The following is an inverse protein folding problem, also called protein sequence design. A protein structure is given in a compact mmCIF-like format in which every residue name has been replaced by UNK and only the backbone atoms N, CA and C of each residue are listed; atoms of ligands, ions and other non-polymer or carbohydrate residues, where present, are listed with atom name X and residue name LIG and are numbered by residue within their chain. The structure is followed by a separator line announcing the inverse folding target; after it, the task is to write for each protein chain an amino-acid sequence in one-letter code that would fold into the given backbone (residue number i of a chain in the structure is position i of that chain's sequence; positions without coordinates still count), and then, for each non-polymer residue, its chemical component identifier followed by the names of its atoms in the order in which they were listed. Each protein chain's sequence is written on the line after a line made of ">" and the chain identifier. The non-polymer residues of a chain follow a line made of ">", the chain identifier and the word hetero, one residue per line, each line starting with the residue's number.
data_IF_283805067810
#
_entry.id   IF_283805067810
#
_cell.length_a   1.000
_cell.length_b   1.000
_cell.length_c   1.000
_cell.angle_alpha   90.00
_cell.angle_beta   90.00
_cell.angle_gamma   90.00
#
_symmetry.space_group_name_H-M   'P 1'
#
loop_
_entity.id
_entity.type
_entity.pdbx_description
1 polymer ?
#
# COMPACT_ATOMS: atom_id res chain seq x y z
N UNK A 1 -23.01 14.61 6.16
CA UNK A 1 -21.40 14.15 6.38
C UNK A 1 -20.83 14.49 5.21
N UNK A 2 -20.35 15.28 4.32
CA UNK A 2 -19.52 15.36 3.21
C UNK A 2 -19.02 14.28 2.75
N UNK A 3 -18.95 13.47 1.26
CA UNK A 3 -18.53 12.28 0.42
C UNK A 3 -17.06 11.75 1.07
N UNK A 4 -16.04 13.21 0.65
CA UNK A 4 -15.24 12.59 1.23
C UNK A 4 -15.28 12.08 2.46
N UNK A 5 -15.37 13.32 3.29
CA UNK A 5 -15.09 12.29 5.11
C UNK A 5 -15.72 10.95 5.16
N UNK A 6 -16.59 10.67 4.63
CA UNK A 6 -17.44 9.35 4.43
C UNK A 6 -15.94 8.26 3.84
N UNK A 7 -15.82 8.60 2.51
CA UNK A 7 -14.84 7.94 2.48
C UNK A 7 -13.33 7.97 3.37
N UNK A 8 -12.67 9.02 3.99
CA UNK A 8 -12.01 8.89 4.74
C UNK A 8 -11.97 7.64 6.22
N UNK A 9 -13.43 7.80 6.25
CA UNK A 9 -14.08 7.72 7.54
C UNK A 9 -13.82 5.94 7.39
N UNK A 10 -14.44 5.37 6.04
CA UNK A 10 -14.40 3.52 5.55
C UNK A 10 -13.06 3.51 5.70
N UNK A 11 -12.33 3.93 5.09
CA UNK A 11 -10.74 3.71 4.77
C UNK A 11 -9.90 3.39 6.36
N UNK A 12 -9.90 3.92 7.03
CA UNK A 12 -9.51 4.20 8.35
C UNK A 12 -10.17 3.25 9.74
N UNK A 13 -11.34 3.20 9.50
CA UNK A 13 -12.09 2.16 10.01
C UNK A 13 -11.90 0.58 8.93
N UNK A 14 -11.26 0.58 8.33
CA UNK A 14 -11.41 -1.10 7.28
C UNK A 14 -9.59 -0.97 7.74
N UNK A 15 -8.89 -0.24 7.60
CA UNK A 15 -7.60 -0.38 7.81
C UNK A 15 -7.50 -1.22 9.59
N UNK A 16 -8.32 -0.23 10.72
CA UNK A 16 -8.50 -0.20 12.09
C UNK A 16 -8.84 -1.88 12.00
N UNK A 17 -9.82 -2.46 11.27
CA UNK A 17 -10.50 -3.78 11.72
C UNK A 17 -9.29 -4.76 10.85
N UNK A 18 -8.79 -4.43 10.17
CA UNK A 18 -7.55 -5.15 9.43
C UNK A 18 -6.15 -5.47 10.46
N UNK A 19 -6.02 -4.36 11.03
CA UNK A 19 -4.85 -4.20 12.47
C UNK A 19 -5.73 -5.09 13.63
N UNK A 20 -6.59 -5.01 13.84
CA UNK A 20 -7.15 -5.95 15.16
C UNK A 20 -7.48 -7.30 14.82
N UNK A 21 -7.68 -7.69 13.83
CA UNK A 21 -7.69 -8.88 12.83
C UNK A 21 -6.61 -9.98 12.84
N UNK A 22 -5.24 -9.13 13.00
CA UNK A 22 -3.92 -9.19 12.37
C UNK A 22 -2.87 -8.82 13.29
N UNK A 23 -3.09 -8.12 14.39
CA UNK A 23 -1.74 -8.07 14.93
C UNK A 23 -0.16 -8.25 14.73
N UNK A 24 -0.77 -9.74 15.15
CA UNK A 24 0.73 -10.68 15.03
C UNK A 24 1.34 -10.53 13.44
N UNK A 25 0.59 -10.48 12.59
CA UNK A 25 0.91 -10.22 11.10
C UNK A 25 1.93 -9.40 10.83
N UNK A 26 1.32 -7.89 11.72
CA UNK A 26 2.25 -7.16 10.97
C UNK A 26 3.35 -6.98 11.77
N UNK A 27 3.42 -7.44 13.21
CA UNK A 27 4.57 -8.15 14.09
C UNK A 27 5.81 -6.95 14.14
N UNK A 28 6.86 -7.67 13.87
CA UNK A 28 8.53 -7.09 13.66
C UNK A 28 8.99 -6.79 12.14
N UNK A 29 8.17 -7.35 11.16
CA UNK A 29 8.31 -6.93 9.83
C UNK A 29 8.12 -5.41 9.16
N UNK A 30 6.96 -4.90 10.13
CA UNK A 30 6.73 -3.52 9.89
C UNK A 30 7.47 -2.58 11.14
N UNK A 31 7.11 -2.86 12.29
CA UNK A 31 7.69 -2.15 13.28
C UNK A 31 8.89 -1.55 13.49
N UNK A 32 9.04 -0.17 13.53
CA UNK A 32 10.22 0.59 13.63
C UNK A 32 10.84 0.62 11.97
N UNK A 33 10.09 -0.31 11.30
CA UNK A 33 10.86 -0.43 10.23
C UNK A 33 10.26 1.05 9.01
N UNK A 34 10.93 1.49 8.38
CA UNK A 34 11.05 2.15 7.13
C UNK A 34 10.46 1.09 5.86
N UNK A 35 8.67 2.18 5.67
CA UNK A 35 8.38 0.63 4.34
C UNK A 35 7.96 1.65 3.36
N UNK A 36 8.34 0.88 2.44
CA UNK A 36 7.49 1.71 1.29
C UNK A 36 5.92 0.75 0.47
N UNK A 37 5.44 1.73 0.36
CA UNK A 37 4.13 0.70 -0.16
C UNK A 37 4.38 0.65 -1.90
N UNK A 38 3.60 -0.46 -2.20
CA UNK A 38 3.77 -0.99 -3.41
C UNK A 38 2.64 -1.88 -4.36
N UNK A 39 2.16 -1.43 -5.33
CA UNK A 39 1.24 -2.04 -5.87
C UNK A 39 0.54 -1.54 -7.11
N UNK A 40 -0.78 -1.32 -7.59
CA UNK A 40 -1.62 -1.12 -8.71
C UNK A 40 -1.99 0.58 -8.74
N UNK A 41 -1.55 1.20 -9.46
CA UNK A 41 -1.99 2.41 -9.93
C UNK A 41 -2.60 2.70 -11.44
N UNK A 42 -1.55 2.69 -12.13
CA UNK A 42 -2.05 2.52 -13.39
C UNK A 42 -3.57 1.76 -13.98
N UNK A 43 -4.34 2.51 -14.69
CA UNK A 43 -5.72 1.43 -14.57
C UNK A 43 -6.52 1.71 -13.13
N UNK A 44 -6.20 1.60 -11.86
CA UNK A 44 -6.44 1.12 -10.74
C UNK A 44 -7.55 2.73 -10.28
N UNK A 45 -9.40 1.95 -10.28
CA UNK A 45 -9.71 3.10 -9.49
C UNK A 45 -9.65 3.59 -8.20
N UNK A 46 -9.65 4.37 -7.54
CA UNK A 46 -9.37 5.04 -6.28
C UNK A 46 -8.17 4.83 -5.20
N UNK A 47 -7.37 4.10 -6.65
CA UNK A 47 -5.81 3.91 -5.84
C UNK A 47 -5.19 4.63 -4.57
N UNK A 48 -5.52 5.74 -4.93
CA UNK A 48 -5.23 6.73 -3.49
C UNK A 48 -5.72 5.68 -2.27
N UNK A 49 -7.16 5.86 -2.18
CA UNK A 49 -7.90 5.89 -0.84
C UNK A 49 -7.05 4.03 -0.93
N UNK A 50 -6.89 3.34 -2.15
CA UNK A 50 -6.49 1.62 -1.39
C UNK A 50 -4.92 1.97 -0.28
N UNK A 51 -4.15 2.98 -1.17
CA UNK A 51 -2.94 3.09 -0.78
C UNK A 51 -2.89 3.61 0.21
N UNK A 52 -4.06 4.60 1.29
CA UNK A 52 -4.47 5.65 2.53
C UNK A 52 -4.98 4.16 3.42
N UNK A 53 -5.55 3.10 2.86
CA UNK A 53 -5.60 1.79 3.96
C UNK A 53 -4.51 1.18 3.97
N UNK A 54 -3.61 1.05 3.12
CA UNK A 54 -2.10 -0.10 3.44
C UNK A 54 -1.26 1.49 4.38
N UNK A 55 -1.90 2.46 4.01
CA UNK A 55 -0.79 3.17 5.19
C UNK A 55 -1.05 3.25 6.71
N UNK A 56 -2.27 3.36 6.76
CA UNK A 56 -3.20 3.90 7.94
C UNK A 56 -2.66 1.88 8.55
N UNK A 57 -2.98 0.81 8.07
CA UNK A 57 -2.78 -0.26 8.39
C UNK A 57 -1.35 -0.32 8.60
N UNK A 58 -0.36 -0.22 7.93
CA UNK A 58 0.92 -0.12 8.61
C UNK A 58 1.82 0.98 9.82
N UNK A 59 1.01 1.96 9.49
CA UNK A 59 1.13 2.97 10.23
C UNK A 59 0.30 2.39 12.06
N UNK A 60 -0.63 1.46 11.64
CA UNK A 60 -1.10 1.42 13.10
C UNK A 60 -0.15 -0.49 13.80
N UNK A 61 0.44 -0.95 12.78
CA UNK A 61 1.73 -1.52 13.22
C UNK A 61 3.11 -1.00 13.53
N UNK A 62 3.32 0.00 13.84
CA UNK A 62 4.00 1.00 14.24
C UNK A 62 5.05 1.20 13.29
N UNK A 63 5.35 1.61 11.89
CA UNK A 63 6.11 1.82 10.71
C UNK A 63 6.78 3.03 11.31
N UNK A 64 8.45 3.30 11.40
CA UNK A 64 8.92 4.57 11.66
C UNK A 64 8.43 5.45 10.52
N UNK A 65 8.78 5.09 9.17
CA UNK A 65 8.87 5.74 8.65
C UNK A 65 7.42 5.38 7.15
N UNK A 66 6.63 6.18 6.46
CA UNK A 66 6.20 5.38 5.14
C UNK A 66 5.85 6.12 4.43
N UNK A 67 6.26 5.38 3.03
CA UNK A 67 6.59 5.87 1.51
C UNK A 67 5.18 5.42 0.76
N UNK A 68 4.74 6.12 -0.13
CA UNK A 68 3.00 6.00 -0.69
C UNK A 68 3.58 6.65 -2.18
N UNK A 69 4.28 5.58 -3.30
CA UNK A 69 3.96 6.34 -4.50
C UNK A 69 3.05 7.09 -4.81
N UNK A 70 1.83 6.68 -4.75
CA UNK A 70 0.51 7.28 -4.95
C UNK A 70 0.16 8.45 -4.81
N UNK A 71 0.93 9.12 -3.64
CA UNK A 71 1.02 10.39 -3.19
C UNK A 71 2.21 11.30 -3.46
N UNK A 72 3.25 10.65 -3.61
CA UNK A 72 4.90 11.13 -3.75
C UNK A 72 5.09 11.29 -5.49
N UNK A 73 4.47 10.75 -5.87
CA UNK A 73 4.90 10.69 -7.53
C UNK A 73 3.73 11.86 -8.14
N UNK A 74 4.37 12.52 -8.86
CA UNK A 74 3.48 13.80 -9.39
C UNK A 74 2.73 13.28 -10.65
N UNK A 75 1.33 13.10 -10.57
CA UNK A 75 0.56 12.75 -11.55
C UNK A 75 0.77 13.57 -13.24
N UNK A 76 1.83 14.60 -13.39
CA UNK A 76 2.15 14.76 -14.63
C UNK A 76 3.15 14.04 -15.54
N UNK A 77 4.03 13.06 -13.87
CA UNK A 77 4.96 11.92 -14.35
C UNK A 77 4.47 11.10 -15.91
N UNK A 78 5.53 11.28 -16.64
CA UNK A 78 5.18 9.63 -17.29
C UNK A 78 5.46 8.29 -16.61
N UNK A 79 5.43 7.18 -17.08
CA UNK A 79 5.35 6.24 -16.86
C UNK A 79 6.95 6.17 -16.08
N UNK A 80 7.95 6.17 -17.12
CA UNK A 80 9.19 5.77 -17.13
C UNK A 80 9.78 6.78 -15.77
N UNK A 81 9.36 8.34 -15.99
CA UNK A 81 9.59 8.74 -15.00
C UNK A 81 9.30 8.66 -13.30
N UNK A 82 8.12 8.08 -13.20
CA UNK A 82 7.79 7.60 -11.73
C UNK A 82 8.77 6.42 -11.87
N UNK A 83 9.28 5.40 -12.43
CA UNK A 83 9.56 4.14 -12.17
C UNK A 83 11.26 4.35 -11.86
N UNK A 84 11.89 5.26 -12.66
CA UNK A 84 12.79 6.08 -12.40
C UNK A 84 12.81 6.12 -10.74
N UNK A 85 12.11 7.43 -10.24
CA UNK A 85 11.82 7.89 -9.37
C UNK A 85 11.68 6.22 -8.20
N UNK A 86 10.79 5.76 -8.56
CA UNK A 86 10.02 4.75 -7.32
C UNK A 86 11.19 3.41 -7.22
N UNK A 87 12.05 2.91 -7.81
CA UNK A 87 13.29 1.90 -7.91
C UNK A 87 14.30 2.86 -7.81
N UNK A 88 14.60 4.60 -7.51
CA UNK A 88 15.66 4.93 -6.74
C UNK A 88 15.16 5.20 -5.01
N UNK A 89 14.17 5.16 -5.03
CA UNK A 89 13.32 5.78 -3.65
C UNK A 89 13.29 4.14 -2.57
N UNK A 90 12.63 3.17 -3.35
CA UNK A 90 12.08 2.07 -2.53
C UNK A 90 14.00 1.21 -1.92
N UNK A 91 15.42 1.58 -2.30
CA UNK A 91 16.21 1.25 -2.40
C UNK A 91 17.06 1.59 -0.55
N UNK A 92 16.02 2.77 -0.42
CA UNK A 92 16.69 3.30 0.72
C UNK A 92 15.34 3.08 2.10
N UNK A 93 14.49 1.80 1.60
CA UNK A 93 14.09 1.49 2.50
C UNK A 93 14.17 -0.27 3.14
N UNK A 94 13.44 0.00 4.25
CA UNK A 94 13.75 -1.47 4.87
C UNK A 94 12.67 -2.99 4.36
N UNK A 95 11.85 -2.43 4.01
CA UNK A 95 10.56 -3.54 3.73
C UNK A 95 9.61 -2.51 2.93
N UNK A 96 9.24 -3.35 2.29
CA UNK A 96 8.06 -3.11 0.81
C UNK A 96 6.80 -4.03 0.98
N UNK A 97 5.78 -3.23 1.32
CA UNK A 97 4.09 -4.11 1.97
C UNK A 97 3.74 -4.04 -0.15
N UNK A 98 3.92 -4.93 -0.57
CA UNK A 98 2.62 -5.61 -1.27
C UNK A 98 1.71 -5.47 -1.33
N UNK A 99 1.01 -4.32 -1.80
CA UNK A 99 -0.97 -4.87 -1.97
C UNK A 99 -1.48 -5.52 -2.71
N UNK A 100 -2.46 -5.78 -2.45
CA UNK A 100 -3.19 -7.05 -3.21
C UNK A 100 -3.17 -6.33 -4.72
N UNK A 101 -3.13 -7.17 -5.75
CA UNK A 101 -3.16 -7.25 -7.17
C UNK A 101 -2.30 -6.89 -7.57
N UNK A 102 -0.99 -6.91 -6.69
CA UNK A 102 0.87 -6.27 -7.30
C UNK A 102 1.22 -6.87 -8.26
N UNK A 103 0.67 -8.35 -8.38
CA UNK A 103 1.08 -9.14 -9.69
C UNK A 103 0.95 -8.87 -11.04
N UNK A 104 -0.22 -7.86 -10.96
CA UNK A 104 -0.71 -7.52 -12.14
C UNK A 104 0.29 -6.05 -12.95
N UNK A 105 0.42 -5.45 -12.09
CA UNK A 105 0.85 -3.92 -12.08
C UNK A 105 2.50 -4.27 -12.37
N UNK A 106 2.91 -3.60 -13.98
CA UNK A 106 3.99 -3.87 -13.85
C UNK A 106 4.90 -3.26 -13.39
N UNK A 107 4.62 -1.93 -12.81
CA UNK A 107 5.04 -1.29 -11.96
C UNK A 107 6.08 -1.61 -10.19
N UNK A 108 4.50 -2.87 -10.07
CA UNK A 108 4.85 -3.03 -8.52
C UNK A 108 5.59 -4.64 -8.47
N UNK A 109 5.41 -5.26 -9.89
CA UNK A 109 6.81 -6.14 -10.31
C UNK A 109 7.96 -5.51 -9.92
N UNK A 110 8.10 -4.76 -11.14
CA UNK A 110 9.33 -3.86 -11.08
C UNK A 110 10.17 -4.04 -9.51
N UNK A 111 9.10 -2.84 -8.69
CA UNK A 111 9.66 -2.97 -7.20
C UNK A 111 9.69 -4.15 -6.46
N UNK A 112 8.83 -5.24 -6.46
CA UNK A 112 9.10 -6.15 -6.00
C UNK A 112 10.68 -7.39 -6.38
N UNK A 113 10.97 -6.83 -7.85
CA UNK A 113 12.25 -7.57 -8.01
C UNK A 113 13.58 -6.68 -7.45
N UNK A 114 13.01 -5.14 -7.39
CA UNK A 114 14.23 -5.00 -6.97
C UNK A 114 14.62 -4.77 -5.70
N UNK A 115 13.15 -5.18 -4.93
CA UNK A 115 13.29 -5.13 -3.67
C UNK A 115 14.31 -6.55 -3.31
N UNK A 116 13.80 -7.73 -4.04
CA UNK A 116 14.18 -8.85 -3.56
C UNK A 116 16.13 -8.93 -3.81
N UNK A 117 16.51 -8.25 -4.98
CA UNK A 117 17.44 -8.17 -5.78
C UNK A 117 18.25 -7.25 -4.71
N UNK A 118 17.98 -6.71 -3.95
CA UNK A 118 18.38 -5.31 -2.97
C UNK A 118 18.45 -6.13 -1.40
N UNK A 119 18.19 -7.17 -0.93
CA UNK A 119 17.73 -7.58 0.48
C UNK A 119 16.71 -7.20 0.90
N UNK A 120 15.83 -6.27 0.51
CA UNK A 120 14.50 -5.81 1.12
C UNK A 120 13.34 -6.76 1.28
N UNK A 121 13.19 -6.85 2.61
CA UNK A 121 11.85 -7.41 3.46
C UNK A 121 10.72 -7.30 2.91
N UNK A 122 10.14 -7.90 1.95
CA UNK A 122 8.84 -8.16 1.44
C UNK A 122 7.76 -8.72 1.93
N UNK A 123 7.16 -7.74 2.59
CA UNK A 123 5.61 -7.83 3.27
C UNK A 123 4.25 -8.05 2.12
N UNK A 124 4.20 -9.41 1.78
CA UNK A 124 2.60 -9.54 1.12
C UNK A 124 1.48 -9.38 1.86
N UNK A 125 0.45 -8.58 1.43
CA UNK A 125 -0.59 -8.47 1.92
C UNK A 125 -2.01 -9.49 1.07
N UNK A 126 -1.05 -10.06 0.28
CA UNK A 126 -2.41 -11.07 -0.50
C UNK A 126 -2.51 -12.51 0.17
N UNK A 127 -1.17 -12.48 1.40
CA UNK A 127 -1.00 -13.85 1.93
C UNK A 127 -1.82 -13.68 3.20
N UNK A 128 -2.60 -12.41 3.49
CA UNK A 128 -3.23 -12.62 4.36
C UNK A 128 -4.51 -12.28 4.04
N UNK A 129 -5.54 -13.90 4.35
CA UNK A 129 -6.92 -13.69 3.80
C UNK A 129 -7.86 -12.84 4.26
N UNK A 130 -7.82 -11.84 5.87
CA UNK A 130 -8.25 -10.94 6.60
C UNK A 130 -7.64 -9.67 5.67
N UNK A 131 -6.75 -9.43 5.34
CA UNK A 131 -6.45 -8.06 4.78
C UNK A 131 -6.29 -8.04 3.55
N UNK A 132 -6.57 -9.27 2.42
CA UNK A 132 -7.15 -9.42 1.03
C UNK A 132 -9.10 -8.90 1.21
N UNK A 133 -9.32 -9.63 1.96
CA UNK A 133 -10.82 -9.67 2.11
C UNK A 133 -11.62 -8.40 2.62
N UNK A 134 -10.93 -7.26 3.28
CA UNK A 134 -11.32 -6.00 3.28
C UNK A 134 -10.89 -5.16 2.46
N UNK A 135 -9.74 -5.55 1.80
CA UNK A 135 -8.98 -4.68 0.79
C UNK A 135 -9.76 -4.55 -0.34
N UNK A 136 -10.28 -6.10 -0.46
CA UNK A 136 -11.67 -5.78 -1.96
C UNK A 136 -12.70 -5.39 -1.16
N UNK A 137 -13.56 -5.40 -0.06
CA UNK A 137 -14.53 -4.56 0.40
C UNK A 137 -14.57 -4.05 0.50
N UNK A 138 -13.74 -2.91 0.94
CA UNK A 138 -13.21 -1.73 0.76
C UNK A 138 -12.95 -1.07 -0.38
N UNK A 139 -12.16 -1.72 -1.43
CA UNK A 139 -11.97 -1.36 -3.08
C UNK A 139 -13.57 -1.13 -3.49
N UNK A 140 -14.71 -2.23 -3.57
CA UNK A 140 -16.42 -2.43 -4.09
C UNK A 140 -16.75 -1.09 -3.09
N UNK A 141 -16.61 -0.66 -1.60
CA UNK A 141 -17.26 0.32 -1.33
C UNK A 141 -16.92 1.44 -1.98
N UNK A 142 -15.21 1.70 -2.29
CA UNK A 142 -15.19 3.54 -2.70
C UNK A 142 -15.40 3.42 -3.90
N UNK A 143 -16.09 2.60 -4.50
CA UNK A 143 -15.93 2.58 -5.98
C UNK A 143 -17.83 2.62 -5.97
N UNK A 144 -18.60 2.74 -4.97
CA UNK A 144 -20.09 2.68 -4.98
C UNK A 144 -20.08 4.51 -4.41
N UNK A 145 -19.32 5.07 -3.34
CA UNK A 145 -19.11 6.12 -2.59
C UNK A 145 -18.73 7.45 -3.59
N UNK A 146 -18.03 7.10 -4.82
CA UNK A 146 -17.55 8.12 -5.21
C UNK A 146 -17.85 7.88 -6.98
#
# INVERSE_FOLDING_TARGET
>A
MDSVDTALNLIERYAKLAYLSNGEFLGTDIRDKQVYLSGPITGEKNYKGLFSFARDLVEFGGAAKIYSPAVRIPARFSWEQAMKHCLSEITGYDTVVMLPEWEASDGARLEHDVALACGIHVVDFTNNKIIYGLYYALKETLEKCL
#
